data_IF_202052356589
#
_entry.id   IF_202052356589
#
_cell.length_a   1.000
_cell.length_b   1.000
_cell.length_c   1.000
_cell.angle_alpha   90.00
_cell.angle_beta   90.00
_cell.angle_gamma   90.00
#
_symmetry.space_group_name_H-M   'P 1'
#
loop_
_entity.id
_entity.type
_entity.pdbx_description
1 polymer ?
#
# COMPACT_ATOMS: atom_id res chain seq x y z
N UNK A 1 -17.70 6.17 9.02
CA UNK A 1 -16.31 4.65 9.19
C UNK A 1 -15.48 4.66 7.69
N UNK A 2 -14.81 5.27 7.60
CA UNK A 2 -13.64 4.99 6.82
C UNK A 2 -12.89 3.70 6.88
N UNK A 3 -12.74 3.48 5.39
CA UNK A 3 -12.08 2.38 5.51
C UNK A 3 -10.84 2.75 4.00
N UNK A 4 -9.67 2.34 4.17
CA UNK A 4 -8.47 2.63 3.35
C UNK A 4 -8.12 1.21 2.92
N UNK A 5 -8.16 0.83 1.95
CA UNK A 5 -7.40 -0.61 1.45
C UNK A 5 -6.53 0.20 0.63
N UNK A 6 -5.28 -0.41 0.88
CA UNK A 6 -3.74 -0.33 0.22
C UNK A 6 -3.47 -1.80 -0.52
N UNK A 7 -3.47 -1.69 -1.74
CA UNK A 7 -2.93 -3.45 -2.02
C UNK A 7 -1.65 -2.83 -2.37
N UNK A 8 -0.51 -3.66 -2.34
CA UNK A 8 0.64 -3.16 -2.85
C UNK A 8 1.35 -4.78 -3.41
N UNK A 9 2.11 -5.08 -4.77
CA UNK A 9 2.74 -6.20 -5.03
C UNK A 9 3.67 -6.69 -3.83
N UNK A 10 3.78 -8.24 -3.59
CA UNK A 10 4.55 -8.83 -2.39
C UNK A 10 5.89 -9.12 -2.36
N UNK A 11 6.72 -8.34 -1.78
CA UNK A 11 7.93 -8.48 -1.49
C UNK A 11 8.84 -7.25 -2.17
N UNK A 12 8.06 -5.99 -1.92
CA UNK A 12 8.38 -4.85 -2.15
C UNK A 12 8.80 -3.83 -1.01
N UNK A 13 7.89 -4.19 0.16
CA UNK A 13 8.01 -3.26 1.01
C UNK A 13 8.16 -3.91 2.20
N UNK A 14 8.74 -3.40 3.18
CA UNK A 14 9.25 -4.18 4.57
C UNK A 14 8.11 -4.17 5.60
N UNK A 15 7.98 -4.88 6.82
CA UNK A 15 7.02 -4.97 7.55
C UNK A 15 7.35 -3.39 8.10
N UNK A 16 7.76 -2.84 8.45
CA UNK A 16 7.80 -1.32 9.18
C UNK A 16 8.07 -0.38 8.43
N UNK A 17 7.98 -0.51 6.75
CA UNK A 17 6.96 0.16 5.87
C UNK A 17 5.68 0.33 5.54
N UNK A 18 4.98 -0.48 5.41
CA UNK A 18 3.84 -1.17 5.61
C UNK A 18 2.89 -0.70 7.26
N UNK A 19 3.65 -1.02 7.88
CA UNK A 19 3.38 -0.36 9.35
C UNK A 19 2.96 1.37 9.55
N UNK A 20 4.02 2.10 8.81
CA UNK A 20 4.50 3.15 8.60
C UNK A 20 3.33 3.62 7.68
N UNK A 21 2.68 2.58 6.67
CA UNK A 21 1.58 3.32 5.85
C UNK A 21 0.25 3.42 6.39
N UNK A 22 0.18 2.56 7.49
CA UNK A 22 -1.15 2.07 8.03
C UNK A 22 -0.91 3.34 9.27
N UNK A 23 -0.06 3.82 9.62
CA UNK A 23 0.03 5.48 10.91
C UNK A 23 -0.08 6.29 10.26
N UNK A 24 0.53 6.50 8.59
CA UNK A 24 0.08 8.06 8.13
C UNK A 24 -0.93 8.17 7.65
N UNK A 25 -1.22 7.01 7.15
CA UNK A 25 -2.81 7.10 6.30
C UNK A 25 -3.57 7.14 7.59
N UNK A 26 -4.18 7.06 8.18
CA UNK A 26 -4.81 6.92 9.56
C UNK A 26 -4.66 8.56 10.37
N UNK A 27 -3.42 8.90 10.04
CA UNK A 27 -3.48 10.27 10.39
C UNK A 27 -3.60 11.39 9.62
N UNK A 28 -3.68 11.17 8.53
CA UNK A 28 -4.23 11.86 7.15
C UNK A 28 -5.53 12.27 7.29
N UNK A 29 -6.59 10.81 7.06
CA UNK A 29 -7.92 10.97 7.30
C UNK A 29 -8.63 11.47 8.81
N UNK A 30 -7.42 10.95 10.18
CA UNK A 30 -7.78 11.76 11.02
C UNK A 30 -7.94 13.15 11.40
N UNK A 31 -6.73 13.61 10.56
CA UNK A 31 -6.38 15.16 10.17
C UNK A 31 -8.14 15.92 9.02
N UNK A 32 -8.89 14.99 8.84
CA UNK A 32 -9.76 15.74 7.58
C UNK A 32 -11.37 15.54 8.24
N UNK A 33 -11.03 14.06 8.93
CA UNK A 33 -12.22 13.63 9.60
C UNK A 33 -12.31 13.80 11.50
N UNK A 34 -11.41 14.26 11.97
CA UNK A 34 -10.94 14.65 13.34
C UNK A 34 -10.80 13.21 14.27
N UNK A 35 -10.44 13.88 15.58
CA UNK A 35 -9.31 12.80 16.06
C UNK A 35 -10.31 11.83 16.87
N UNK A 36 -12.11 11.95 16.99
CA UNK A 36 -12.90 11.52 17.68
C UNK A 36 -12.59 10.44 16.49
N UNK A 37 -12.66 10.33 15.47
CA UNK A 37 -12.89 9.37 14.61
C UNK A 37 -11.49 8.18 14.26
N UNK A 38 -10.61 8.67 15.18
CA UNK A 38 -9.18 7.80 15.15
C UNK A 38 -9.55 6.18 15.23
N UNK A 39 -10.54 5.91 16.15
CA UNK A 39 -10.64 4.57 16.72
C UNK A 39 -11.84 3.69 16.15
N UNK A 40 -12.00 4.63 14.88
CA UNK A 40 -13.04 3.79 13.80
C UNK A 40 -12.53 4.07 12.44
N UNK A 41 -11.09 4.35 12.27
CA UNK A 41 -10.87 4.55 11.14
C UNK A 41 -9.98 3.23 10.80
N UNK A 42 -10.21 2.79 9.52
CA UNK A 42 -10.05 1.53 8.76
C UNK A 42 -8.45 1.76 7.73
N UNK A 43 -7.29 0.96 8.36
CA UNK A 43 -6.31 0.76 7.04
C UNK A 43 -5.97 0.04 6.71
N UNK A 44 -6.50 -0.86 5.72
CA UNK A 44 -5.84 -2.33 5.53
C UNK A 44 -5.32 -2.42 4.78
N UNK A 45 -3.56 -3.13 4.90
CA UNK A 45 -2.52 -3.43 3.66
C UNK A 45 -2.89 -4.99 3.36
N UNK A 46 -2.86 -4.87 2.09
CA UNK A 46 -3.13 -6.42 1.41
C UNK A 46 -2.09 -6.49 0.01
N UNK A 47 -1.20 -7.51 0.63
CA UNK A 47 -0.16 -8.10 -0.79
C UNK A 47 -0.99 -8.60 -1.83
N UNK A 48 0.03 -8.37 -3.40
CA UNK A 48 -0.87 -9.22 -4.03
C UNK A 48 0.22 -10.10 -4.72
N UNK A 49 -0.22 -11.07 -5.04
CA UNK A 49 1.00 -11.69 -5.26
C UNK A 49 2.16 -11.75 -6.37
N UNK A 50 3.12 -12.09 -6.70
CA UNK A 50 4.43 -11.71 -7.85
C UNK A 50 3.42 -12.21 -9.15
N UNK A 51 3.43 -11.67 -10.14
CA UNK A 51 2.73 -12.11 -11.56
C UNK A 51 1.20 -11.95 -11.82
N UNK A 52 0.41 -11.43 -10.39
CA UNK A 52 -0.91 -11.54 -10.08
C UNK A 52 -1.00 -9.96 -10.69
N UNK A 53 -0.42 -9.01 -10.53
CA UNK A 53 -0.75 -7.87 -10.94
C UNK A 53 -0.69 -7.23 -12.28
N UNK A 54 -1.50 -7.29 -12.83
CA UNK A 54 -1.93 -6.43 -14.30
C UNK A 54 -1.55 -4.71 -14.74
N UNK A 55 -1.21 -4.55 -15.60
CA UNK A 55 -1.20 -3.25 -16.52
C UNK A 55 -1.08 -3.89 -17.59
N UNK A 56 -2.28 -2.92 -18.03
CA UNK A 56 -2.38 -2.84 -19.66
C UNK A 56 -2.23 -4.16 -20.15
N UNK A 57 -2.62 -5.35 -19.48
CA UNK A 57 -2.70 -7.08 -20.18
C UNK A 57 -1.48 -7.66 -19.57
N UNK A 58 -0.65 -6.58 -18.97
CA UNK A 58 1.15 -7.17 -18.55
C UNK A 58 1.11 -7.46 -17.26
N UNK A 59 1.19 -9.12 -16.86
CA UNK A 59 1.66 -9.32 -15.48
C UNK A 59 3.05 -9.01 -14.26
N UNK A 60 2.96 -8.05 -14.34
CA UNK A 60 4.08 -7.41 -13.28
C UNK A 60 4.66 -8.52 -12.32
N UNK A 61 5.89 -8.62 -12.24
CA UNK A 61 6.23 -9.45 -11.37
C UNK A 61 6.70 -8.51 -9.80
N UNK A 62 7.28 -8.73 -8.94
CA UNK A 62 7.71 -8.30 -7.86
C UNK A 62 9.51 -7.78 -8.39
N UNK A 63 10.04 -8.67 -9.28
CA UNK A 63 11.06 -7.93 -9.85
C UNK A 63 11.38 -6.90 -10.75
N UNK A 64 10.34 -7.19 -11.50
CA UNK A 64 9.37 -5.45 -12.00
C UNK A 64 9.93 -4.18 -11.22
N UNK A 65 8.96 -4.10 -10.17
CA UNK A 65 8.49 -3.50 -9.25
C UNK A 65 9.73 -2.49 -8.49
N UNK A 66 10.53 -3.99 -8.13
CA UNK A 66 11.85 -3.57 -7.23
C UNK A 66 12.39 -3.12 -8.50
N UNK A 67 12.73 -3.34 -9.78
CA UNK A 67 13.90 -2.42 -10.21
C UNK A 67 13.38 -0.86 -10.72
N UNK A 68 11.46 -0.89 -10.85
CA UNK A 68 11.08 0.55 -11.26
C UNK A 68 11.70 1.51 -9.53
N UNK A 69 11.21 0.85 -8.28
CA UNK A 69 11.80 1.91 -7.44
C UNK A 69 13.19 1.82 -7.33
N UNK A 70 13.98 0.91 -8.03
CA UNK A 70 15.61 1.57 -7.79
C UNK A 70 15.94 2.17 -9.20
N UNK A 71 14.71 3.10 -9.71
CA UNK A 71 15.02 3.66 -11.04
C UNK A 71 15.58 3.31 -12.61
N UNK A 72 14.99 1.98 -12.62
CA UNK A 72 15.83 1.04 -13.58
C UNK A 72 14.14 0.84 -14.39
N UNK A 73 14.40 1.46 -15.58
CA UNK A 73 13.44 1.30 -16.42
C UNK A 73 13.01 -0.06 -17.01
N UNK A 74 11.54 -0.01 -16.21
CA UNK A 74 10.79 -1.55 -17.06
C UNK A 74 10.75 -2.07 -18.32
#
# INVERSE_FOLDING_TARGET
MPFVNVKLIEGVFSKEQKREMIEKLTDTMVEIEGENMRGVTWVVVEEVQSGEWGIGGNALTTEDVRAMAAGVPA
#
